data_IF_344431255826
#
_entry.id   IF_344431255826
#
_cell.length_a   1.000
_cell.length_b   1.000
_cell.length_c   1.000
_cell.angle_alpha   90.00
_cell.angle_beta   90.00
_cell.angle_gamma   90.00
#
_symmetry.space_group_name_H-M   'P 1'
#
loop_
_entity.id
_entity.type
_entity.pdbx_description
1 polymer ?
#
# COMPACT_ATOMS: atom_id res chain seq x y z
N UNK A 1 11.02 -2.37 7.85
CA UNK A 1 12.17 -1.91 6.54
C UNK A 1 13.17 -0.93 6.93
N UNK A 2 13.14 -0.07 8.03
CA UNK A 2 14.63 0.26 8.90
C UNK A 2 15.62 -0.31 9.24
N UNK A 3 14.78 -1.35 10.17
CA UNK A 3 15.91 -2.31 10.61
C UNK A 3 16.72 -3.62 10.03
N UNK A 4 16.67 -3.64 8.88
CA UNK A 4 17.02 -4.15 8.13
C UNK A 4 16.69 -3.84 6.65
N UNK A 5 17.55 -2.82 6.05
CA UNK A 5 16.97 -2.38 4.90
C UNK A 5 17.59 -3.42 3.68
N UNK A 6 18.91 -4.45 3.80
CA UNK A 6 19.39 -5.17 2.88
C UNK A 6 18.05 -6.34 3.02
N UNK A 7 17.75 -6.77 3.89
CA UNK A 7 17.32 -8.04 3.57
C UNK A 7 15.40 -7.95 2.52
N UNK A 8 14.79 -6.23 3.35
CA UNK A 8 13.62 -5.49 2.51
C UNK A 8 14.04 -5.90 1.20
N UNK A 9 15.08 -5.11 0.71
CA UNK A 9 15.68 -4.60 -1.01
C UNK A 9 15.83 -5.87 -1.85
N UNK A 10 15.78 -6.90 -0.78
CA UNK A 10 16.67 -8.39 -1.59
C UNK A 10 15.30 -9.26 -1.66
N UNK A 11 14.37 -8.82 -0.88
CA UNK A 11 13.21 -9.54 -0.87
C UNK A 11 11.91 -9.05 -1.81
N UNK A 12 11.87 -7.50 -1.74
CA UNK A 12 10.62 -6.96 -2.81
C UNK A 12 11.30 -6.48 -3.85
N UNK A 13 12.91 -6.34 -4.23
CA UNK A 13 12.74 -5.89 -5.31
C UNK A 13 13.16 -7.33 -6.27
N UNK A 14 14.42 -7.89 -5.85
CA UNK A 14 14.87 -8.64 -6.02
C UNK A 14 13.71 -9.78 -6.37
N UNK A 15 12.91 -10.37 -5.77
CA UNK A 15 11.87 -11.28 -5.95
C UNK A 15 10.61 -10.75 -6.86
N UNK A 16 10.29 -9.27 -6.87
CA UNK A 16 9.83 -8.49 -7.99
C UNK A 16 10.13 -9.39 -9.34
N UNK A 17 11.46 -8.97 -9.29
CA UNK A 17 12.68 -9.00 -10.72
C UNK A 17 12.58 -10.55 -11.37
N UNK A 18 12.73 -11.65 -10.12
CA UNK A 18 12.49 -13.02 -10.46
C UNK A 18 10.23 -13.41 -10.81
N UNK A 19 9.63 -12.56 -10.00
CA UNK A 19 8.32 -12.27 -10.93
C UNK A 19 8.23 -12.14 -12.03
N UNK A 20 8.81 -10.88 -12.44
CA UNK A 20 8.42 -10.44 -14.03
C UNK A 20 9.36 -11.73 -15.48
N UNK A 21 10.60 -12.37 -14.23
CA UNK A 21 11.31 -13.55 -15.62
C UNK A 21 10.82 -14.28 -15.63
N UNK A 22 9.75 -14.77 -14.64
CA UNK A 22 8.92 -16.12 -14.20
C UNK A 22 7.67 -15.86 -15.23
N UNK A 23 6.78 -14.45 -15.37
CA UNK A 23 6.18 -14.00 -15.78
C UNK A 23 6.74 -14.16 -17.65
N UNK A 24 7.74 -13.66 -17.88
CA UNK A 24 8.07 -13.58 -19.32
C UNK A 24 8.40 -14.77 -19.79
N UNK A 25 8.92 -16.07 -19.01
CA UNK A 25 9.47 -17.56 -19.25
C UNK A 25 8.02 -18.36 -19.67
N UNK A 26 7.24 -18.49 -18.69
CA UNK A 26 5.62 -19.07 -19.01
C UNK A 26 4.88 -17.86 -19.90
N UNK A 27 5.11 -16.96 -20.38
CA UNK A 27 4.24 -16.51 -20.77
C UNK A 27 3.16 -15.52 -20.79
N UNK A 28 3.02 -15.54 -19.07
CA UNK A 28 1.97 -15.19 -18.31
C UNK A 28 1.47 -13.52 -17.92
N UNK A 29 0.72 -13.16 -17.55
CA UNK A 29 0.26 -11.57 -16.97
C UNK A 29 1.01 -11.18 -16.13
N UNK A 30 1.46 -10.37 -15.53
CA UNK A 30 2.15 -10.20 -14.24
C UNK A 30 1.08 -8.51 -13.92
N UNK A 31 0.07 -8.47 -12.69
CA UNK A 31 -0.44 -7.90 -11.73
C UNK A 31 0.11 -7.42 -10.46
N UNK A 32 1.09 -6.42 -10.57
CA UNK A 32 1.73 -6.25 -9.59
C UNK A 32 1.38 -5.37 -8.24
N UNK A 33 1.31 -5.77 -7.22
CA UNK A 33 0.89 -4.76 -6.07
C UNK A 33 1.68 -3.73 -5.60
N UNK A 34 1.54 -2.85 -6.66
CA UNK A 34 2.26 -1.40 -6.09
C UNK A 34 1.57 -0.63 -4.72
N UNK A 35 1.94 0.79 -4.67
CA UNK A 35 1.74 0.65 -3.04
C UNK A 35 1.28 3.02 -3.68
N UNK A 36 0.62 3.35 -2.56
CA UNK A 36 0.80 4.67 -2.70
C UNK A 36 1.98 5.90 -1.49
N UNK A 37 2.52 4.21 -1.08
CA UNK A 37 4.11 4.96 -0.41
C UNK A 37 4.49 5.94 -1.40
N UNK A 38 4.56 6.00 -2.70
CA UNK A 38 5.35 6.48 -3.52
C UNK A 38 4.88 7.75 -3.86
N UNK A 39 3.33 8.48 -3.25
CA UNK A 39 3.12 9.66 -3.41
C UNK A 39 3.86 11.08 -1.97
N UNK A 40 4.17 10.05 -0.96
CA UNK A 40 5.06 10.37 -0.42
C UNK A 40 6.76 11.10 -0.76
N UNK A 41 6.37 10.58 -1.88
CA UNK A 41 8.19 10.23 -2.32
C UNK A 41 8.89 8.73 -2.57
N UNK A 42 9.61 8.65 -3.25
CA UNK A 42 9.94 7.04 -3.20
C UNK A 42 11.17 7.38 -2.18
N UNK A 43 11.99 8.36 -1.98
CA UNK A 43 13.00 8.09 -0.79
C UNK A 43 12.80 8.34 0.62
N UNK A 44 11.56 8.12 0.75
CA UNK A 44 11.14 8.32 2.45
C UNK A 44 11.35 7.17 3.20
N UNK A 45 11.78 5.84 2.86
CA UNK A 45 11.86 5.05 3.70
C UNK A 45 12.38 3.80 2.39
N UNK A 46 12.40 2.21 2.71
CA UNK A 46 13.30 1.07 1.93
C UNK A 46 12.12 0.73 1.42
N UNK A 47 10.43 0.81 2.03
CA UNK A 47 9.36 0.20 1.42
C UNK A 47 9.28 1.03 0.88
N UNK A 48 8.93 2.24 0.60
CA UNK A 48 8.37 3.28 -0.62
C UNK A 48 9.23 3.22 -1.69
N UNK A 49 10.83 2.83 -1.47
CA UNK A 49 11.73 3.50 -2.98
C UNK A 49 11.87 1.52 -2.87
N UNK A 50 11.36 0.34 -2.76
CA UNK A 50 11.11 -1.14 -3.03
C UNK A 50 9.77 -1.14 -3.92
N UNK A 51 8.75 -0.55 -3.65
CA UNK A 51 7.15 -0.44 -4.31
C UNK A 51 7.72 0.15 -5.57
N UNK A 52 8.36 1.15 -5.28
CA UNK A 52 8.78 2.18 -6.75
C UNK A 52 9.20 1.12 -7.47
N UNK A 53 10.21 1.25 -7.29
CA UNK A 53 11.38 0.07 -8.30
C UNK A 53 10.87 -1.12 -8.70
N UNK A 54 9.74 -1.49 -7.99
CA UNK A 54 9.25 -2.86 -8.75
C UNK A 54 8.21 -2.14 -9.05
N UNK A 55 7.59 -1.19 -9.50
CA UNK A 55 6.80 -0.82 -10.72
C UNK A 55 7.48 -0.45 -11.82
N UNK A 56 8.69 0.12 -11.85
CA UNK A 56 9.97 0.42 -12.53
C UNK A 56 10.48 -0.96 -13.15
N UNK A 57 10.38 -2.16 -12.70
CA UNK A 57 10.78 -3.51 -13.10
C UNK A 57 9.94 -3.90 -13.69
N UNK A 58 8.33 -4.15 -14.13
CA UNK A 58 7.49 -4.53 -14.54
C UNK A 58 6.98 -3.60 -15.77
N UNK A 59 7.73 -2.19 -15.53
CA UNK A 59 7.60 -1.36 -16.87
C UNK A 59 8.58 -1.55 -17.73
N UNK A 60 9.87 -1.55 -17.59
CA UNK A 60 11.04 -2.38 -17.96
C UNK A 60 10.94 -3.91 -18.33
N UNK A 61 10.23 -4.56 -17.87
CA UNK A 61 9.99 -6.16 -18.36
C UNK A 61 9.19 -6.24 -19.85
N UNK A 62 7.61 -5.15 -19.52
CA UNK A 62 7.13 -4.78 -20.66
C UNK A 62 7.41 -4.03 -21.76
N UNK A 63 8.34 -3.39 -21.72
CA UNK A 63 8.90 -2.24 -22.71
C UNK A 63 10.28 -3.12 -23.23
N UNK A 64 10.88 -3.96 -23.13
CA UNK A 64 12.17 -4.26 -23.26
C UNK A 64 11.72 -6.33 -23.95
N UNK A 65 10.73 -6.58 -23.08
CA UNK A 65 10.51 -8.37 -23.38
C UNK A 65 9.28 -8.06 -23.92
N UNK A 66 8.38 -7.45 -23.91
CA UNK A 66 7.16 -7.87 -24.21
C UNK A 66 6.60 -8.16 -23.28
N UNK A 67 6.31 -8.53 -22.20
CA UNK A 67 5.44 -8.76 -21.31
C UNK A 67 4.33 -8.23 -20.72
N UNK A 68 3.25 -8.75 -21.11
CA UNK A 68 2.32 -7.88 -20.30
C UNK A 68 1.88 -7.67 -18.93
N UNK A 69 2.23 -6.39 -18.18
CA UNK A 69 2.05 -6.38 -16.72
C UNK A 69 1.79 -4.74 -16.50
N UNK A 70 0.89 -4.94 -15.44
CA UNK A 70 0.33 -3.90 -14.83
C UNK A 70 0.74 -3.23 -13.44
N UNK A 71 0.88 -2.56 -13.01
CA UNK A 71 0.95 -2.20 -11.44
C UNK A 71 -0.38 -1.48 -10.77
N UNK A 72 -0.69 -2.20 -9.56
CA UNK A 72 -2.09 -1.59 -9.27
C UNK A 72 -1.80 -0.99 -8.09
N UNK A 73 -1.48 0.63 -7.72
CA UNK A 73 -0.90 1.26 -6.51
C UNK A 73 -2.42 1.17 -5.55
N UNK A 74 -2.06 0.17 -4.36
CA UNK A 74 -3.11 0.07 -3.45
C UNK A 74 -3.16 1.30 -2.33
N UNK A 75 -4.17 2.53 -2.34
CA UNK A 75 -4.52 3.11 -0.79
C UNK A 75 -4.79 2.22 0.23
N UNK A 76 -4.65 2.97 1.53
CA UNK A 76 -4.86 2.25 2.94
C UNK A 76 -6.20 1.11 2.56
N UNK A 77 -5.74 0.03 2.37
CA UNK A 77 -6.73 -0.81 2.32
C UNK A 77 -6.83 -1.49 3.59
N UNK A 78 -8.39 -1.29 3.69
CA UNK A 78 -8.95 -1.68 4.92
C UNK A 78 -10.16 -2.87 4.68
N UNK A 79 -10.78 -3.78 5.94
CA UNK A 79 -11.87 -4.75 5.52
C UNK A 79 -11.87 -6.18 6.47
N UNK A 80 -12.48 -6.77 6.06
CA UNK A 80 -12.26 -8.27 6.61
C UNK A 80 -11.24 -9.08 6.81
N UNK A 81 -10.88 -9.36 8.23
CA UNK A 81 -9.88 -10.32 8.09
C UNK A 81 -8.09 -9.61 8.07
N UNK A 82 -8.27 -8.47 7.82
CA UNK A 82 -7.47 -7.37 8.11
C UNK A 82 -6.12 -7.55 9.15
N UNK A 83 -4.78 -7.46 9.41
CA UNK A 83 -4.10 -7.19 10.54
C UNK A 83 -4.46 -6.52 11.74
N UNK A 84 -5.11 -6.74 13.12
CA UNK A 84 -5.39 -5.94 13.82
C UNK A 84 -4.45 -5.29 15.27
N UNK A 85 -3.03 -6.24 15.01
CA UNK A 85 -1.60 -5.89 15.76
C UNK A 85 -0.76 -6.67 14.88
N UNK A 86 0.34 -5.96 15.54
CA UNK A 86 1.95 -5.95 14.51
C UNK A 86 2.36 -5.05 13.96
N UNK A 87 3.64 -5.36 13.22
CA UNK A 87 4.03 -4.39 12.54
C UNK A 87 3.23 -4.50 11.15
N UNK A 88 2.38 -5.06 10.68
CA UNK A 88 1.57 -4.98 9.25
C UNK A 88 0.17 -4.45 9.84
N UNK A 89 0.01 -4.43 10.51
CA UNK A 89 -1.72 -3.51 11.31
C UNK A 89 -1.63 -2.25 10.62
N UNK A 90 -3.03 -2.05 10.17
CA UNK A 90 -3.28 -0.48 9.33
C UNK A 90 -3.87 0.15 10.58
N UNK A 91 -4.03 1.32 10.49
CA UNK A 91 -4.83 2.10 11.66
C UNK A 91 -6.26 1.61 11.37
N UNK A 92 -7.05 1.18 10.39
CA UNK A 92 -8.49 1.01 11.08
C UNK A 92 -8.31 -0.24 11.67
N UNK A 93 -7.52 -1.29 11.46
CA UNK A 93 -7.49 -2.55 12.02
C UNK A 93 -6.83 -2.62 13.48
N UNK A 94 -6.15 -1.51 14.05
CA UNK A 94 -5.95 -1.13 15.35
C UNK A 94 -6.93 -0.70 16.16
N UNK A 95 -7.62 0.22 15.32
CA UNK A 95 -8.86 1.12 16.12
C UNK A 95 -10.29 0.37 16.35
N UNK A 96 -9.97 -1.15 15.32
CA UNK A 96 -10.87 -1.97 15.64
C UNK A 96 -10.51 -2.53 16.62
N UNK A 97 -9.41 -3.15 16.43
CA UNK A 97 -9.09 -3.98 18.16
C UNK A 97 -8.98 -2.86 19.53
N UNK A 98 -8.92 -1.60 19.37
CA UNK A 98 -8.37 -1.01 20.28
C UNK A 98 -9.78 -0.45 21.07
N UNK A 99 -11.08 -0.71 20.05
CA UNK A 99 -12.90 -0.10 20.69
C UNK A 99 -12.68 -1.63 21.11
N UNK A 100 -12.95 -2.62 20.45
CA UNK A 100 -13.51 -3.79 20.89
C UNK A 100 -12.71 -4.21 22.46
N UNK A 101 -11.02 -3.84 22.69
CA UNK A 101 -10.72 -3.86 23.70
C UNK A 101 -11.03 -2.97 25.09
N UNK A 102 -11.65 -1.78 24.73
CA UNK A 102 -12.38 -0.89 25.52
C UNK A 102 -10.48 0.15 25.51
N UNK A 103 -10.26 0.35 24.96
CA UNK A 103 -8.67 1.28 24.94
C UNK A 103 -9.05 2.35 24.08
N UNK A 104 -7.96 3.46 24.97
CA UNK A 104 -8.03 4.87 23.98
C UNK A 104 -7.64 4.64 22.47
N UNK A 105 -7.91 5.46 21.66
CA UNK A 105 -7.64 5.35 20.50
C UNK A 105 -6.05 5.92 19.83
N UNK A 106 -4.56 5.07 19.76
CA UNK A 106 -3.88 5.86 19.47
C UNK A 106 -3.39 6.43 18.11
N UNK A 107 -3.10 7.56 18.02
CA UNK A 107 -2.92 8.92 17.03
C UNK A 107 -1.69 9.10 17.28
N UNK A 108 -0.64 8.88 15.98
CA UNK A 108 0.49 9.05 15.13
C UNK A 108 0.74 10.34 15.12
N UNK A 109 1.14 11.35 15.88
CA UNK A 109 1.45 13.00 15.52
C UNK A 109 0.41 13.71 16.35
N UNK A 110 -0.22 14.65 15.72
CA UNK A 110 -1.02 15.58 15.56
C UNK A 110 -2.33 15.03 15.08
N UNK A 111 -2.34 13.50 13.87
CA UNK A 111 -3.23 13.05 13.73
C UNK A 111 -4.32 13.85 12.39
N UNK A 112 -3.30 14.92 11.81
CA UNK A 112 -4.00 15.45 10.95
C UNK A 112 -3.34 15.11 9.59
N UNK A 113 -2.89 14.22 9.48
CA UNK A 113 -1.71 13.03 8.06
C UNK A 113 -3.27 12.70 7.61
N UNK A 114 -3.40 12.50 6.45
CA UNK A 114 -4.35 12.06 5.27
C UNK A 114 -4.38 10.56 5.05
N UNK A 115 -5.55 10.27 4.53
CA UNK A 115 -5.64 8.95 4.13
C UNK A 115 -6.72 8.46 2.90
N UNK A 116 -6.35 7.93 1.97
CA UNK A 116 -7.53 7.31 1.22
C UNK A 116 -7.71 6.22 2.09
N UNK A 117 -8.99 5.81 2.43
CA UNK A 117 -9.12 4.64 2.61
C UNK A 117 -10.13 3.44 1.59
N UNK A 118 -9.97 2.50 1.19
CA UNK A 118 -10.57 1.94 0.41
C UNK A 118 -10.81 0.26 0.68
N UNK A 119 -11.89 -0.08 0.60
CA UNK A 119 -12.65 -1.36 1.10
C UNK A 119 -11.64 -2.24 0.31
N UNK A 120 -11.17 -3.41 0.76
CA UNK A 120 -10.67 -4.80 0.22
C UNK A 120 -11.70 -5.53 -0.57
N UNK A 121 -13.08 -5.22 -1.09
CA UNK A 121 -13.47 -5.77 -2.01
C UNK A 121 -13.14 -5.09 -3.16
N UNK A 122 -13.41 -3.75 -3.20
CA UNK A 122 -13.01 -2.49 -4.16
C UNK A 122 -12.08 -2.91 -4.89
N UNK A 123 -10.44 -3.52 -4.47
CA UNK A 123 -9.41 -3.40 -4.27
C UNK A 123 -8.90 -5.01 -5.29
N UNK A 124 -9.97 -5.99 -4.53
CA UNK A 124 -10.37 -6.92 -5.52
C UNK A 124 -10.92 -7.28 -6.69
N UNK A 125 -12.21 -6.11 -6.65
CA UNK A 125 -12.69 -6.12 -7.97
C UNK A 125 -11.66 -5.33 -8.99
N UNK A 126 -11.13 -4.58 -9.17
CA UNK A 126 -10.02 -3.69 -9.34
C UNK A 126 -8.85 -4.35 -9.82
N UNK A 127 -8.87 -5.57 -8.80
CA UNK A 127 -7.06 -6.65 -9.45
C UNK A 127 -8.09 -7.66 -10.26
N UNK A 128 -9.36 -7.69 -9.97
CA UNK A 128 -9.71 -9.04 -11.23
C UNK A 128 -9.98 -8.21 -12.78
N UNK A 129 -10.51 -6.84 -12.55
CA UNK A 129 -10.50 -6.29 -13.89
C UNK A 129 -9.14 -5.97 -14.01
N UNK A 130 -8.16 -5.64 -13.70
CA UNK A 130 -6.68 -5.60 -14.14
C UNK A 130 -6.46 -7.27 -14.53
N UNK A 131 -6.42 -8.58 -14.28
CA UNK A 131 -5.98 -9.77 -14.64
C UNK A 131 -6.96 -9.59 -16.20
N UNK A 132 -7.87 -9.35 -16.64
CA UNK A 132 -8.43 -9.10 -18.02
C UNK A 132 -7.85 -8.60 -18.68
N UNK A 133 -7.33 -7.56 -18.68
CA UNK A 133 -6.43 -6.99 -19.78
C UNK A 133 -5.08 -7.33 -20.34
N UNK A 134 -4.55 -6.43 -21.36
CA UNK A 134 -2.93 -6.66 -21.86
C UNK A 134 -2.86 -5.14 -22.04
N UNK A 135 -1.22 -4.90 -20.76
CA UNK A 135 -0.70 -3.88 -20.46
C UNK A 135 0.52 -3.89 -20.87
N UNK A 136 0.81 -2.38 -21.32
CA UNK A 136 2.35 -2.42 -21.73
C UNK A 136 2.88 -1.73 -20.35
N UNK A 137 2.77 -1.92 -19.10
CA UNK A 137 3.82 -1.26 -18.10
C UNK A 137 2.78 -0.61 -16.98
N UNK A 138 1.59 -0.03 -17.67
CA UNK A 138 0.73 0.91 -17.05
C UNK A 138 0.55 1.02 -15.14
N UNK A 139 0.05 1.80 -14.92
CA UNK A 139 0.05 1.96 -13.62
C UNK A 139 -1.44 2.59 -12.89
N UNK A 140 -2.09 1.87 -12.72
CA UNK A 140 -3.69 2.21 -11.87
C UNK A 140 -3.37 2.53 -10.83
N UNK A 141 -4.20 3.52 -10.29
CA UNK A 141 -4.97 3.54 -8.81
C UNK A 141 -5.90 3.01 -8.22
N UNK A 142 -5.70 2.53 -6.80
CA UNK A 142 -6.58 1.73 -6.75
C UNK A 142 -6.89 2.40 -5.29
N UNK A 143 -7.74 3.33 -5.23
CA UNK A 143 -8.28 4.40 -4.51
C UNK A 143 -9.57 5.17 -4.23
N UNK A 144 -10.09 5.46 -3.54
CA UNK A 144 -11.47 6.25 -3.71
C UNK A 144 -11.32 7.66 -4.09
N UNK A 145 -10.44 8.41 -4.27
CA UNK A 145 -10.27 9.86 -4.46
C UNK A 145 -10.74 10.53 -3.10
N UNK A 146 -10.92 10.41 -2.24
CA UNK A 146 -11.20 10.73 -1.22
C UNK A 146 -10.50 10.42 0.00
N UNK A 147 -9.72 11.43 0.74
CA UNK A 147 -9.02 11.35 2.12
C UNK A 147 -9.59 11.56 3.18
N UNK A 148 -9.53 10.88 4.83
CA UNK A 148 -9.67 11.40 5.68
C UNK A 148 -8.51 11.07 6.57
N UNK A 149 -8.40 12.76 7.95
CA UNK A 149 -7.28 12.64 8.54
C UNK A 149 -7.66 11.41 9.67
N UNK A 150 -6.30 11.18 10.39
CA UNK A 150 -6.57 10.00 11.62
C UNK A 150 -7.47 10.42 12.26
N UNK A 151 -7.71 11.60 12.76
CA UNK A 151 -8.32 12.41 13.67
C UNK A 151 -10.19 12.34 13.30
N UNK A 152 -10.56 12.71 12.09
CA UNK A 152 -11.62 11.98 11.12
C UNK A 152 -11.89 10.97 11.88
N UNK A 153 -11.25 9.87 11.35
CA UNK A 153 -11.12 8.41 11.24
C UNK A 153 -11.50 7.90 12.79
N UNK A 154 -10.91 8.51 13.84
CA UNK A 154 -11.08 8.34 14.96
C UNK A 154 -12.33 8.76 15.35
N UNK A 155 -12.40 9.87 15.31
CA UNK A 155 -14.01 10.40 15.32
C UNK A 155 -15.23 9.47 15.39
N UNK A 156 -14.98 8.55 13.37
CA UNK A 156 -16.13 7.36 13.53
C UNK A 156 -16.04 6.30 14.34
N UNK A 157 -14.94 5.97 15.06
CA UNK A 157 -15.07 4.76 15.92
C UNK A 157 -15.22 5.14 17.12
N UNK A 158 -15.45 6.77 17.61
CA UNK A 158 -15.54 7.35 19.02
C UNK A 158 -14.35 6.75 19.57
N UNK A 159 -15.08 7.45 21.02
CA UNK A 159 -13.81 6.81 22.30
C UNK A 159 -13.18 7.89 22.97
N UNK A 160 -11.98 7.43 23.71
CA UNK A 160 -10.69 8.49 23.97
C UNK A 160 -9.50 7.99 23.15
N UNK A 161 -8.98 9.41 22.62
CA UNK A 161 -7.73 9.50 21.78
C UNK A 161 -6.35 9.69 22.74
N UNK A 162 -5.43 9.01 22.20
CA UNK A 162 -4.50 9.15 22.95
C UNK A 162 -3.37 9.22 22.04
N UNK A 163 -2.78 10.48 21.82
CA UNK A 163 -1.42 10.93 21.51
C UNK A 163 -0.15 10.08 21.13
N UNK A 164 0.59 9.99 20.07
CA UNK A 164 1.65 9.13 20.55
C UNK A 164 2.80 9.77 19.71
N UNK A 165 4.48 9.74 19.90
CA UNK A 165 4.98 10.24 19.16
C UNK A 165 4.78 9.86 17.44
N UNK A 166 4.94 11.14 16.63
CA UNK A 166 5.06 10.70 14.83
C UNK A 166 5.91 9.74 14.39
N UNK A 167 5.86 9.31 13.61
CA UNK A 167 6.42 8.02 12.82
C UNK A 167 7.33 8.70 12.05
N UNK A 168 9.25 8.25 11.76
CA UNK A 168 9.40 8.69 10.71
C UNK A 168 9.09 8.14 9.64
N UNK A 169 9.43 9.12 8.20
CA UNK A 169 9.39 8.50 6.87
C UNK A 169 7.30 8.04 6.70
N UNK A 170 6.73 8.66 7.20
CA UNK A 170 5.08 8.78 7.27
C UNK A 170 5.04 9.62 6.28
N UNK A 171 4.28 9.10 5.09
CA UNK A 171 3.66 10.22 4.20
C UNK A 171 2.58 10.81 5.02
N UNK A 172 2.39 12.42 4.72
CA UNK A 172 1.67 13.67 5.06
C UNK A 172 0.42 13.58 4.43
N UNK A 173 0.42 12.94 2.77
CA UNK A 173 -0.84 12.78 2.47
C UNK A 173 -1.11 11.72 1.27
N UNK A 174 -1.91 10.89 1.49
CA UNK A 174 -2.10 10.15 0.07
C UNK A 174 -3.53 10.09 -0.49
N UNK A 175 -4.05 10.37 -1.70
CA UNK A 175 -4.76 10.64 -2.31
C UNK A 175 -5.15 9.95 -3.87
N UNK A 176 -5.86 9.13 -3.94
CA UNK A 176 -5.88 8.49 -5.51
C UNK A 176 -6.63 9.89 -6.15
N UNK A 177 -6.25 9.71 -7.49
CA UNK A 177 -6.38 10.48 -8.26
C UNK A 177 -7.77 10.14 -9.26
#
# INVERSE_FOLDING_TARGET
SFKDPIKYLQTDMMGTAHVCELARRSESKLVYAGSSSAFGGPMLNPYAFAKFTGEQCCEMYSKVYGVSTVSARFFNVYGERQPVSGPYATVVGIFEKQTLDRQPLTITGNGEQRRDFTHVDDIVSGLVALSEGQYNGEVYQLGTGTNYSINDLAGMFGGEKKYIPARPGEAWETLAD
#
